data_IF_801364201903
#
_entry.id   IF_801364201903
#
_cell.length_a   1.000
_cell.length_b   1.000
_cell.length_c   1.000
_cell.angle_alpha   90.00
_cell.angle_beta   90.00
_cell.angle_gamma   90.00
#
_symmetry.space_group_name_H-M   'P 1'
#
loop_
_entity.id
_entity.type
_entity.pdbx_description
1 polymer ?
#
# COMPACT_ATOMS: atom_id res chain seq x y z
N UNK A 1 -19.21 -13.65 16.36
CA UNK A 1 -18.70 -12.22 16.10
C UNK A 1 -18.36 -11.74 17.01
N UNK A 2 -17.13 -11.98 17.63
CA UNK A 2 -16.15 -11.04 18.76
C UNK A 2 -14.57 -10.65 17.86
N UNK A 3 -14.20 -11.79 16.81
CA UNK A 3 -12.85 -11.20 16.19
C UNK A 3 -13.08 -10.73 15.07
N UNK A 4 -14.07 -10.26 14.38
CA UNK A 4 -13.77 -8.63 13.59
C UNK A 4 -13.91 -7.34 14.10
N UNK A 5 -14.27 -7.64 15.09
CA UNK A 5 -14.17 -6.15 15.98
C UNK A 5 -12.85 -6.15 17.04
N UNK A 6 -12.18 -7.02 17.16
CA UNK A 6 -10.86 -7.08 17.44
C UNK A 6 -9.60 -6.34 16.91
N UNK A 7 -9.95 -6.84 16.07
CA UNK A 7 -8.97 -6.90 14.81
C UNK A 7 -8.95 -5.90 13.78
N UNK A 8 -10.52 -4.92 13.71
CA UNK A 8 -10.90 -3.75 13.20
C UNK A 8 -10.58 -3.57 11.72
N UNK A 9 -10.53 -5.13 11.20
CA UNK A 9 -10.81 -5.48 9.89
C UNK A 9 -11.50 -4.57 9.16
N UNK A 10 -12.16 -4.23 8.42
CA UNK A 10 -13.34 -3.53 7.84
C UNK A 10 -13.64 -4.77 7.06
N UNK A 11 -14.81 -4.71 7.14
CA UNK A 11 -16.14 -5.81 6.62
C UNK A 11 -15.96 -5.35 5.32
N UNK A 12 -15.77 -4.19 4.76
CA UNK A 12 -16.08 -3.88 3.62
C UNK A 12 -15.10 -4.19 2.50
N UNK A 13 -13.66 -4.41 2.64
CA UNK A 13 -13.03 -4.73 1.38
C UNK A 13 -12.80 -6.33 1.41
N UNK A 14 -13.22 -6.97 2.98
CA UNK A 14 -13.49 -8.47 2.66
C UNK A 14 -14.81 -9.11 1.97
N UNK A 15 -15.77 -8.48 1.78
CA UNK A 15 -17.06 -8.69 1.11
C UNK A 15 -16.63 -8.15 -0.42
N UNK A 16 -15.65 -7.44 -0.31
CA UNK A 16 -15.39 -6.45 -2.13
C UNK A 16 -14.16 -8.10 -2.39
N UNK A 17 -13.65 -7.99 -2.04
CA UNK A 17 -12.95 -9.55 -2.26
C UNK A 17 -13.61 -11.23 -2.38
N UNK A 18 -14.73 -10.95 -1.84
CA UNK A 18 -16.01 -12.24 -1.97
C UNK A 18 -16.15 -11.90 -3.27
N UNK A 19 -16.74 -10.98 -3.39
CA UNK A 19 -17.24 -10.40 -4.83
C UNK A 19 -16.20 -10.50 -6.06
N UNK A 20 -15.34 -9.63 -5.84
CA UNK A 20 -14.36 -9.51 -7.01
C UNK A 20 -14.19 -10.79 -7.13
N UNK A 21 -13.35 -11.75 -6.73
CA UNK A 21 -13.02 -12.99 -6.71
C UNK A 21 -13.18 -13.93 -7.32
N UNK A 22 -14.67 -14.17 -7.82
CA UNK A 22 -14.90 -14.78 -8.74
C UNK A 22 -15.11 -13.83 -10.12
N UNK A 23 -14.98 -12.99 -10.49
CA UNK A 23 -15.07 -12.00 -11.37
C UNK A 23 -13.24 -11.73 -12.08
N UNK A 24 -12.53 -11.82 -11.05
CA UNK A 24 -11.15 -11.99 -11.34
C UNK A 24 -10.69 -13.41 -12.07
N UNK A 25 -11.26 -14.51 -11.61
CA UNK A 25 -11.37 -15.87 -11.99
C UNK A 25 -11.69 -16.32 -13.19
N UNK A 26 -12.80 -15.29 -13.56
CA UNK A 26 -13.36 -15.41 -14.99
C UNK A 26 -12.90 -15.07 -15.37
N UNK A 27 -12.28 -13.64 -15.63
CA UNK A 27 -11.35 -13.14 -16.54
C UNK A 27 -9.93 -13.63 -16.32
N UNK A 28 -9.38 -14.33 -15.41
CA UNK A 28 -8.15 -14.88 -15.98
C UNK A 28 -8.66 -16.27 -16.79
N UNK A 29 -9.49 -17.06 -16.73
CA UNK A 29 -9.71 -18.08 -17.33
C UNK A 29 -10.23 -17.71 -18.76
N UNK A 30 -10.70 -16.61 -19.01
CA UNK A 30 -11.28 -16.26 -20.14
C UNK A 30 -9.61 -15.77 -21.08
N UNK A 31 -8.56 -15.14 -20.49
CA UNK A 31 -7.42 -14.60 -20.67
C UNK A 31 -6.58 -16.07 -21.73
N UNK A 32 -6.64 -17.04 -20.48
CA UNK A 32 -5.78 -18.33 -21.09
C UNK A 32 -6.40 -19.18 -21.53
N UNK A 33 -8.15 -19.26 -21.73
CA UNK A 33 -8.67 -19.59 -22.75
C UNK A 33 -8.67 -18.80 -24.40
N UNK A 34 -8.30 -18.08 -24.34
CA UNK A 34 -7.84 -17.36 -25.47
C UNK A 34 -6.46 -17.21 -25.69
N UNK A 35 -5.60 -17.24 -24.97
CA UNK A 35 -4.07 -17.57 -24.71
C UNK A 35 -4.09 -19.53 -25.22
N UNK A 36 -5.20 -20.09 -26.05
CA UNK A 36 -5.02 -21.61 -25.37
C UNK A 36 -3.96 -22.40 -24.54
N UNK A 37 -4.26 -21.89 -23.03
CA UNK A 37 -3.51 -22.38 -22.14
C UNK A 37 -1.87 -22.37 -21.68
N UNK A 38 -1.57 -20.64 -22.63
CA UNK A 38 -0.38 -20.40 -22.83
C UNK A 38 -0.45 -19.65 -21.31
N UNK A 39 0.24 -19.49 -20.12
CA UNK A 39 0.70 -18.43 -19.21
C UNK A 39 1.18 -16.89 -19.89
N UNK A 40 2.20 -17.54 -20.80
CA UNK A 40 2.81 -15.90 -21.34
C UNK A 40 2.12 -14.97 -22.24
N UNK A 41 0.28 -15.42 -22.21
CA UNK A 41 -0.56 -14.84 -23.01
C UNK A 41 -0.50 -13.19 -22.12
N UNK A 42 -0.40 -13.83 -20.82
CA UNK A 42 -0.39 -13.09 -19.52
C UNK A 42 0.66 -11.34 -19.70
N UNK A 43 1.90 -11.48 -20.47
CA UNK A 43 3.11 -11.06 -20.59
C UNK A 43 3.15 -10.87 -21.71
N UNK A 44 2.63 -11.38 -23.11
CA UNK A 44 2.52 -11.32 -24.58
C UNK A 44 2.41 -9.78 -24.90
N UNK A 45 1.09 -8.86 -24.13
CA UNK A 45 0.58 -8.01 -24.60
C UNK A 45 1.12 -6.94 -24.05
N UNK A 46 1.79 -5.78 -24.72
CA UNK A 46 2.28 -4.73 -23.87
C UNK A 46 1.48 -3.91 -23.26
N UNK A 47 0.33 -3.92 -23.28
CA UNK A 47 -0.55 -3.54 -22.02
C UNK A 47 -0.64 -3.92 -20.73
N UNK A 48 -0.61 -5.37 -20.56
CA UNK A 48 -0.61 -6.28 -19.58
C UNK A 48 0.91 -5.72 -18.73
N UNK A 49 2.19 -6.03 -19.59
CA UNK A 49 3.57 -5.41 -19.43
C UNK A 49 3.58 -4.16 -18.45
N UNK A 50 3.17 -3.17 -18.55
CA UNK A 50 3.23 -1.68 -18.32
C UNK A 50 1.86 -2.00 -17.45
N UNK A 51 0.99 -2.79 -17.06
CA UNK A 51 0.22 -2.99 -16.16
C UNK A 51 0.61 -3.53 -14.79
N UNK A 52 1.39 -4.48 -15.19
CA UNK A 52 2.37 -4.96 -14.18
C UNK A 52 3.22 -4.57 -13.50
N UNK A 53 4.28 -3.74 -14.28
CA UNK A 53 5.16 -2.79 -14.45
C UNK A 53 4.59 -1.90 -12.98
N UNK A 54 3.19 -1.43 -13.44
CA UNK A 54 2.83 -0.31 -12.70
C UNK A 54 2.58 -0.41 -11.13
N UNK A 55 1.55 -2.15 -10.74
CA UNK A 55 1.24 -3.02 -10.01
C UNK A 55 2.31 -3.45 -9.09
N UNK A 56 3.71 -3.59 -9.67
CA UNK A 56 5.27 -3.95 -8.97
C UNK A 56 5.65 -2.85 -8.46
N UNK A 57 5.07 -1.88 -8.94
CA UNK A 57 5.81 -0.20 -8.68
C UNK A 57 5.24 -0.12 -7.41
N UNK A 58 3.74 -0.23 -7.42
CA UNK A 58 2.80 0.65 -6.45
C UNK A 58 3.05 -0.11 -4.70
N UNK A 59 3.52 -1.38 -5.13
CA UNK A 59 3.54 -2.81 -4.46
C UNK A 59 4.72 -2.74 -3.22
N UNK A 60 5.88 -2.28 -4.34
CA UNK A 60 7.37 -2.29 -3.74
C UNK A 60 7.64 -1.06 -3.01
N UNK A 61 7.35 0.17 -4.16
CA UNK A 61 7.02 1.98 -3.50
C UNK A 61 7.50 1.50 -2.02
N UNK A 62 6.09 1.27 -0.89
CA UNK A 62 6.12 1.31 0.53
C UNK A 62 7.33 0.80 1.17
N UNK A 63 7.99 -0.68 0.75
CA UNK A 63 8.95 -1.28 0.81
C UNK A 63 10.55 -0.85 0.70
N UNK A 64 10.51 -0.39 -0.35
CA UNK A 64 11.94 0.11 -1.16
C UNK A 64 11.71 1.72 -0.23
N UNK A 65 10.61 2.68 0.05
CA UNK A 65 10.89 3.60 0.86
C UNK A 65 10.97 3.57 2.14
N UNK A 66 10.62 2.31 2.88
CA UNK A 66 11.17 1.79 4.36
C UNK A 66 12.50 1.82 4.48
N UNK A 67 13.34 0.94 3.10
CA UNK A 67 14.89 0.53 3.46
C UNK A 67 15.15 2.03 3.62
N UNK A 68 15.32 2.56 2.45
CA UNK A 68 15.91 4.13 1.71
C UNK A 68 15.98 4.93 3.09
N UNK A 69 14.37 5.54 3.82
CA UNK A 69 14.30 5.99 4.86
C UNK A 69 14.89 5.50 6.60
N UNK A 70 15.70 4.25 6.44
CA UNK A 70 16.38 3.68 7.74
C UNK A 70 17.77 5.26 7.78
N UNK A 71 18.07 5.28 6.32
CA UNK A 71 19.56 6.65 6.99
C UNK A 71 19.18 7.71 7.20
N UNK A 72 17.68 8.68 7.47
CA UNK A 72 17.28 9.82 8.30
C UNK A 72 17.35 9.91 9.62
N UNK A 73 18.81 10.46 10.19
CA UNK A 73 18.60 10.55 11.50
C UNK A 73 17.71 12.18 11.68
N UNK A 74 16.75 12.28 12.90
CA UNK A 74 16.03 12.80 13.10
C UNK A 74 16.65 14.50 13.38
N UNK A 75 17.06 15.41 12.40
CA UNK A 75 17.17 16.76 13.10
C UNK A 75 16.74 16.46 14.58
N UNK A 76 17.99 16.80 15.36
CA UNK A 76 17.56 17.30 16.54
C UNK A 76 17.41 18.71 16.57
N UNK A 77 16.45 19.06 16.44
CA UNK A 77 15.90 20.39 16.73
C UNK A 77 15.95 20.97 18.15
N UNK A 78 16.66 22.31 18.53
CA UNK A 78 17.22 22.03 19.22
C UNK A 78 16.40 22.59 20.70
N UNK A 79 16.60 22.41 21.13
CA UNK A 79 16.36 22.90 23.05
C UNK A 79 16.83 24.63 22.79
N UNK A 80 15.65 25.38 22.73
CA UNK A 80 15.86 26.53 22.46
C UNK A 80 14.83 27.38 22.43
N UNK A 81 14.22 27.77 23.40
CA UNK A 81 13.65 29.10 23.60
C UNK A 81 12.27 29.33 24.16
N UNK A 82 11.60 28.80 25.22
CA UNK A 82 10.72 28.87 25.92
C UNK A 82 11.25 28.91 27.83
N UNK A 83 12.55 29.21 28.08
CA UNK A 83 12.85 29.41 29.22
C UNK A 83 12.98 31.01 29.14
N UNK A 84 12.24 32.02 28.37
CA UNK A 84 11.84 33.43 28.68
C UNK A 84 10.86 33.97 28.23
N UNK A 85 9.97 33.21 29.71
CA UNK A 85 8.82 34.37 29.95
C UNK A 85 9.23 34.62 31.13
N UNK A 86 9.39 35.86 31.63
CA UNK A 86 10.02 36.85 31.97
C UNK A 86 9.35 36.97 33.33
N UNK A 87 9.99 36.51 34.63
CA UNK A 87 9.64 37.18 35.88
C UNK A 87 9.13 37.89 36.33
N UNK A 88 7.84 37.61 36.86
CA UNK A 88 6.64 38.14 37.77
C UNK A 88 7.27 39.94 38.39
N UNK A 89 7.26 40.95 38.37
CA UNK A 89 7.23 42.08 39.15
C UNK A 89 6.75 43.90 38.50
N UNK A 90 5.98 44.28 38.94
CA UNK A 90 5.62 45.77 38.95
C UNK A 90 4.10 45.72 39.37
N UNK A 91 3.93 46.00 40.74
CA UNK A 91 3.54 46.66 41.73
C UNK A 91 2.68 48.17 40.98
#
# INVERSE_FOLDING_TARGET
GFAMRRYGWPVAPALIGVILGPLAEQQLRRALAIGQGDYGVLLDSPRAVVLFAIAGVVLLAPLVAKVVRRDRPLPHDRDGDETRVDEPTSR
#
